data_IF_161700921591
#
_entry.id   IF_161700921591
#
_cell.length_a   1.000
_cell.length_b   1.000
_cell.length_c   1.000
_cell.angle_alpha   90.00
_cell.angle_beta   90.00
_cell.angle_gamma   90.00
#
_symmetry.space_group_name_H-M   'P 1'
#
loop_
_entity.id
_entity.type
_entity.pdbx_description
1 polymer ?
#
# COMPACT_ATOMS: atom_id res chain seq x y z
N UNK A 1 -24.35 -10.20 -14.74
CA UNK A 1 -23.76 -9.25 -13.48
C UNK A 1 -23.58 -10.39 -12.57
N UNK A 2 -22.17 -10.94 -12.47
CA UNK A 2 -21.88 -12.07 -11.48
C UNK A 2 -21.96 -11.76 -10.38
N UNK A 3 -22.75 -12.16 -9.33
CA UNK A 3 -23.15 -11.77 -7.91
C UNK A 3 -21.59 -11.43 -6.99
N UNK A 4 -21.21 -10.54 -6.66
CA UNK A 4 -20.39 -9.60 -5.65
C UNK A 4 -20.48 -10.16 -4.56
N UNK A 5 -21.62 -10.70 -3.97
CA UNK A 5 -22.03 -11.21 -2.58
C UNK A 5 -21.28 -12.17 -1.89
N UNK A 6 -20.50 -12.87 -2.59
CA UNK A 6 -19.77 -14.24 -1.91
C UNK A 6 -18.28 -13.65 -1.71
N UNK A 7 -18.05 -12.39 -1.82
CA UNK A 7 -16.27 -11.67 -1.36
C UNK A 7 -16.57 -11.20 -0.05
N UNK A 8 -17.59 -10.85 0.72
CA UNK A 8 -17.09 -10.29 1.88
C UNK A 8 -17.73 -11.08 3.28
N UNK A 9 -17.20 -12.20 3.48
CA UNK A 9 -17.19 -12.90 5.01
C UNK A 9 -17.43 -12.17 5.96
N UNK A 10 -18.07 -11.53 6.52
CA UNK A 10 -18.26 -10.50 7.74
C UNK A 10 -17.28 -10.50 8.83
N UNK A 11 -16.51 -8.98 8.88
CA UNK A 11 -15.70 -8.92 9.72
C UNK A 11 -15.64 -9.57 10.96
N UNK A 12 -16.88 -9.66 11.69
CA UNK A 12 -16.97 -10.04 13.14
C UNK A 12 -16.53 -11.53 13.50
N UNK A 13 -16.22 -12.60 12.63
CA UNK A 13 -15.70 -13.63 12.72
C UNK A 13 -14.69 -14.28 12.87
N UNK A 14 -13.88 -13.02 12.24
CA UNK A 14 -12.22 -12.88 12.90
C UNK A 14 -11.97 -12.40 13.99
N UNK A 15 -12.41 -11.31 14.29
CA UNK A 15 -11.70 -10.44 15.72
C UNK A 15 -12.04 -10.98 17.16
N UNK A 16 -12.61 -12.41 17.33
CA UNK A 16 -12.64 -13.12 18.58
C UNK A 16 -11.77 -13.53 18.99
N UNK A 17 -10.49 -14.07 18.36
CA UNK A 17 -9.53 -14.59 18.84
C UNK A 17 -8.02 -13.68 19.12
N UNK A 18 -8.41 -12.40 19.18
CA UNK A 18 -6.98 -11.40 19.04
C UNK A 18 -7.21 -11.59 20.34
N UNK A 19 -6.07 -11.90 21.23
CA UNK A 19 -5.66 -11.30 22.26
C UNK A 19 -4.91 -9.94 22.27
N UNK A 20 -5.67 -9.03 23.29
CA UNK A 20 -5.26 -7.68 23.28
C UNK A 20 -3.82 -7.31 23.73
N UNK A 21 -3.04 -7.37 23.17
CA UNK A 21 -1.50 -6.06 23.36
C UNK A 21 -2.13 -4.62 23.40
N UNK A 22 -1.14 -4.29 23.79
CA UNK A 22 -1.73 -3.19 24.54
C UNK A 22 -1.49 -1.89 23.16
N UNK A 23 -2.22 -1.06 23.05
CA UNK A 23 -1.92 0.39 21.99
C UNK A 23 -1.47 0.66 21.54
N UNK A 24 -1.07 -0.44 20.20
CA UNK A 24 -0.67 -0.04 18.82
C UNK A 24 -1.92 -0.91 17.98
N UNK A 25 -2.92 0.47 18.03
CA UNK A 25 -4.09 0.41 16.81
C UNK A 25 -3.97 0.82 15.91
N UNK A 26 -3.71 0.48 14.63
CA UNK A 26 -3.83 1.22 13.35
C UNK A 26 -4.91 1.37 12.43
N UNK A 27 -5.47 2.23 11.31
CA UNK A 27 -6.40 2.61 10.75
C UNK A 27 -6.92 1.03 10.18
N UNK A 28 -6.07 0.44 9.92
CA UNK A 28 -6.10 -0.64 9.30
C UNK A 28 -6.64 -2.19 10.30
N UNK A 29 -6.52 -2.11 11.36
CA UNK A 29 -7.14 -2.70 12.59
C UNK A 29 -8.76 -2.17 12.39
N UNK A 30 -8.69 -1.19 12.55
CA UNK A 30 -10.24 -0.70 12.51
C UNK A 30 -11.35 -1.43 11.22
N UNK A 31 -10.55 -1.42 9.68
CA UNK A 31 -11.37 -1.41 8.61
C UNK A 31 -11.55 -2.83 8.15
N UNK A 32 -10.73 -3.94 8.70
CA UNK A 32 -11.07 -5.42 8.94
C UNK A 32 -10.36 -6.04 7.69
N UNK A 33 -11.17 -6.95 6.89
CA UNK A 33 -10.84 -7.12 5.23
C UNK A 33 -11.28 -6.56 4.20
N UNK A 34 -10.83 -5.87 3.71
CA UNK A 34 -11.22 -5.02 2.46
C UNK A 34 -10.50 -5.81 1.09
N UNK A 35 -10.79 -5.82 0.05
CA UNK A 35 -10.01 -6.22 -1.31
C UNK A 35 -9.32 -4.14 -1.43
N UNK A 36 -8.00 -4.54 -0.99
CA UNK A 36 -6.94 -3.43 -1.28
C UNK A 36 -7.03 -3.15 -2.28
N UNK A 37 -6.97 -4.07 -3.57
CA UNK A 37 -6.84 -3.71 -5.02
C UNK A 37 -8.18 -3.22 -5.57
N UNK A 38 -9.36 -3.69 -5.19
CA UNK A 38 -10.61 -2.93 -5.56
C UNK A 38 -10.62 -1.61 -5.45
N UNK A 39 -10.37 -0.87 -3.67
CA UNK A 39 -9.98 0.17 -3.25
C UNK A 39 -9.65 0.78 -3.94
N UNK A 40 -8.06 0.56 -4.36
CA UNK A 40 -7.46 1.50 -4.99
C UNK A 40 -6.91 1.74 -6.16
N UNK A 41 -7.77 0.48 -6.75
CA UNK A 41 -7.79 0.59 -8.37
C UNK A 41 -6.98 -0.23 -9.03
N UNK A 42 -6.37 -0.77 -8.62
CA UNK A 42 -5.21 -1.87 -8.39
C UNK A 42 -5.67 -2.73 -9.80
N UNK A 43 -5.13 -2.61 -11.67
CA UNK A 43 -4.92 -4.20 -11.82
C UNK A 43 -4.19 -5.02 -12.21
N UNK A 44 -4.63 -5.62 -12.30
CA UNK A 44 -3.38 -7.14 -12.95
C UNK A 44 -2.73 -6.89 -13.76
N UNK A 45 -2.86 -5.74 -14.47
CA UNK A 45 -1.59 -5.09 -15.97
C UNK A 45 -0.57 -4.53 -14.86
N UNK A 46 -1.01 -3.74 -14.00
CA UNK A 46 -0.44 -2.95 -12.61
C UNK A 46 0.32 -3.84 -12.32
N UNK A 47 -0.34 -5.05 -11.71
CA UNK A 47 0.68 -5.57 -10.64
C UNK A 47 1.44 -6.78 -11.27
N UNK A 48 1.29 -7.01 -12.29
CA UNK A 48 1.88 -7.91 -13.07
C UNK A 48 3.03 -7.22 -13.88
N UNK A 49 3.11 -5.68 -14.26
CA UNK A 49 4.25 -5.30 -14.60
C UNK A 49 5.10 -4.49 -13.74
N UNK A 50 4.74 -4.37 -12.08
CA UNK A 50 5.36 -4.65 -11.20
C UNK A 50 6.43 -6.21 -11.03
N UNK A 51 5.63 -7.14 -10.64
CA UNK A 51 6.21 -8.06 -11.09
C UNK A 51 7.20 -8.63 -12.07
N UNK A 52 7.07 -8.10 -13.05
CA UNK A 52 8.33 -7.64 -13.95
C UNK A 52 9.06 -7.51 -13.82
N UNK A 53 8.90 -6.14 -13.04
CA UNK A 53 10.35 -5.19 -12.61
C UNK A 53 10.66 -5.89 -11.36
N UNK A 54 10.44 -6.67 -10.50
CA UNK A 54 10.69 -7.24 -9.85
C UNK A 54 11.34 -8.26 -10.06
N UNK A 55 11.19 -8.87 -10.98
CA UNK A 55 11.92 -10.30 -11.69
C UNK A 55 12.27 -11.10 -10.61
N UNK A 56 11.37 -11.81 -10.06
CA UNK A 56 11.62 -12.97 -8.58
C UNK A 56 12.48 -14.25 -8.91
N UNK A 57 12.19 -14.18 -10.22
CA UNK A 57 13.19 -15.82 -10.68
C UNK A 57 14.72 -15.23 -10.52
N UNK A 58 15.10 -14.63 -10.38
CA UNK A 58 16.65 -13.37 -10.13
C UNK A 58 16.64 -13.39 -8.45
N UNK A 59 16.16 -13.30 -7.96
CA UNK A 59 16.36 -12.78 -6.38
C UNK A 59 16.00 -14.14 -5.67
N UNK A 60 16.80 -14.41 -4.83
CA UNK A 60 17.10 -15.54 -3.54
C UNK A 60 15.98 -14.83 -2.49
N UNK A 61 15.71 -13.89 -1.72
CA UNK A 61 15.18 -13.31 -0.92
C UNK A 61 14.48 -11.80 -1.01
N UNK A 62 13.38 -11.32 -1.05
CA UNK A 62 12.74 -10.86 -1.40
C UNK A 62 11.91 -10.19 0.47
N UNK A 63 12.19 -8.97 0.58
CA UNK A 63 11.20 -7.97 1.42
C UNK A 63 9.40 -7.45 1.01
N UNK A 64 8.61 -7.78 1.19
CA UNK A 64 7.60 -7.04 1.10
C UNK A 64 7.13 -7.02 2.18
N UNK A 65 6.91 -5.29 2.24
CA UNK A 65 7.20 -4.16 3.57
C UNK A 65 5.66 -3.48 3.19
N UNK A 66 5.53 -3.23 4.69
CA UNK A 66 4.14 -2.69 4.27
C UNK A 66 2.57 -3.70 3.49
N UNK A 67 2.85 -4.74 4.08
CA UNK A 67 2.41 -5.90 2.98
C UNK A 67 0.62 -6.06 3.06
N UNK A 68 0.22 -5.18 3.98
CA UNK A 68 -1.09 -5.78 4.32
C UNK A 68 -1.58 -7.17 4.69
N UNK A 69 -2.55 -7.58 3.93
CA UNK A 69 -2.86 -9.23 3.80
C UNK A 69 -2.18 -9.77 2.94
N UNK A 70 -0.61 -9.79 2.47
CA UNK A 70 0.01 -10.07 1.73
C UNK A 70 -0.73 -10.57 0.14
N UNK A 71 -1.57 -9.89 -0.31
CA UNK A 71 -1.84 -10.37 -1.59
C UNK A 71 -0.37 -9.84 -2.29
N UNK A 72 0.07 -8.69 -2.51
CA UNK A 72 1.02 -9.05 -3.55
C UNK A 72 2.31 -10.33 -3.68
N UNK A 73 2.66 -10.53 -2.20
CA UNK A 73 3.22 -12.07 -1.85
C UNK A 73 2.36 -13.07 -2.75
N UNK A 74 1.41 -13.43 -2.33
CA UNK A 74 0.43 -14.27 -2.66
C UNK A 74 0.58 -14.34 -4.52
N UNK A 75 0.21 -13.26 -5.22
CA UNK A 75 0.45 -12.98 -6.63
C UNK A 75 2.11 -13.25 -7.08
N UNK A 76 3.42 -12.84 -6.01
CA UNK A 76 4.38 -13.32 -6.78
C UNK A 76 4.59 -14.58 -6.96
N UNK A 77 3.96 -15.38 -5.80
CA UNK A 77 4.13 -16.92 -6.12
C UNK A 77 3.82 -17.37 -7.38
N UNK A 78 1.78 -16.90 -7.32
CA UNK A 78 1.12 -16.78 -8.84
C UNK A 78 2.37 -16.80 -9.88
N UNK A 79 2.74 -15.82 -10.06
CA UNK A 79 3.40 -15.22 -10.94
C UNK A 79 4.44 -16.14 -11.48
N UNK A 80 5.13 -16.34 -10.39
CA UNK A 80 6.82 -17.38 -10.74
C UNK A 80 5.86 -18.87 -11.11
N UNK A 81 4.78 -19.75 -10.59
CA UNK A 81 4.20 -20.44 -10.92
C UNK A 81 4.43 -20.68 -12.62
N UNK A 82 3.00 -19.64 -13.15
CA UNK A 82 2.70 -19.20 -14.65
C UNK A 82 4.29 -19.21 -15.41
N UNK A 83 5.05 -18.63 -14.50
CA UNK A 83 6.18 -18.87 -16.13
C UNK A 83 7.53 -20.41 -15.54
N UNK A 84 6.94 -20.65 -14.98
CA UNK A 84 7.62 -21.51 -14.58
C UNK A 84 9.22 -21.59 -14.03
N UNK A 85 9.15 -20.21 -13.12
CA UNK A 85 9.98 -19.56 -12.59
C UNK A 85 10.41 -19.89 -10.72
N UNK A 86 11.48 -20.73 -10.60
CA UNK A 86 11.97 -20.54 -9.08
C UNK A 86 11.27 -19.61 -8.13
N UNK A 87 10.48 -19.61 -7.28
CA UNK A 87 10.22 -18.92 -6.34
C UNK A 87 11.15 -18.39 -5.20
N UNK A 88 11.60 -16.85 -5.30
CA UNK A 88 12.30 -16.78 -3.80
C UNK A 88 11.85 -16.87 -2.49
N UNK A 89 12.63 -16.97 -1.66
CA UNK A 89 12.32 -16.91 -0.61
C UNK A 89 11.69 -15.10 -0.04
N UNK A 90 10.16 -15.21 0.91
CA UNK A 90 9.72 -14.11 0.62
C UNK A 90 9.63 -13.89 2.30
N UNK A 91 9.50 -12.80 2.63
CA UNK A 91 9.53 -12.21 3.90
C UNK A 91 8.32 -10.98 3.72
N UNK A 92 7.38 -11.12 4.68
CA UNK A 92 6.07 -10.38 4.86
C UNK A 92 6.16 -9.25 6.13
N UNK A 93 6.30 -8.27 5.55
CA UNK A 93 6.67 -7.14 6.44
C UNK A 93 5.41 -6.10 6.78
N UNK A 94 4.49 -6.49 8.06
CA UNK A 94 3.36 -5.72 8.56
C UNK A 94 3.01 -5.27 10.22
N UNK A 95 2.36 -3.85 10.03
CA UNK A 95 2.38 -3.45 10.82
C UNK A 95 1.26 -3.72 12.14
N UNK A 96 0.20 -3.66 11.31
CA UNK A 96 -1.01 -4.51 11.50
C UNK A 96 -1.47 -6.13 12.15
N UNK A 97 -1.74 -6.18 13.20
CA UNK A 97 -2.00 -6.98 13.32
C UNK A 97 -3.06 -7.83 12.79
N UNK A 98 -3.94 -7.18 12.89
CA UNK A 98 -4.97 -8.02 11.92
C UNK A 98 -4.90 -8.30 10.79
N UNK A 99 -3.95 -7.13 9.66
CA UNK A 99 -3.54 -7.29 8.54
C UNK A 99 -2.23 -8.78 8.40
N UNK A 100 -1.73 -8.91 9.57
CA UNK A 100 -1.05 -10.16 9.94
C UNK A 100 -1.41 -10.97 9.79
N UNK A 101 -2.49 -11.96 10.66
CA UNK A 101 -3.42 -12.65 10.68
C UNK A 101 -3.54 -13.10 9.48
N UNK A 102 -4.08 -12.24 8.67
CA UNK A 102 -4.58 -12.32 7.26
C UNK A 102 -3.84 -12.71 6.34
N UNK A 103 -2.92 -11.91 6.67
CA UNK A 103 -1.66 -12.35 5.76
C UNK A 103 -0.87 -14.15 5.82
N UNK A 104 -0.86 -14.36 6.83
CA UNK A 104 -0.61 -15.84 7.51
C UNK A 104 -1.86 -16.64 6.75
N UNK A 105 -2.90 -16.55 7.04
CA UNK A 105 -4.20 -17.37 6.45
C UNK A 105 -4.31 -17.49 4.84
N UNK A 106 -3.65 -16.12 4.30
CA UNK A 106 -3.86 -16.01 2.66
C UNK A 106 -2.52 -16.78 2.28
N UNK A 107 -1.25 -16.83 3.00
CA UNK A 107 -0.52 -17.12 2.72
C UNK A 107 0.40 -18.73 2.89
N UNK A 108 -0.86 -19.31 3.67
CA UNK A 108 -0.72 -20.97 4.21
C UNK A 108 0.08 -21.87 3.52
N UNK A 109 -0.38 -21.80 1.87
CA UNK A 109 -0.16 -22.88 1.43
C UNK A 109 1.51 -22.38 0.29
N UNK A 110 1.95 -21.08 1.00
CA UNK A 110 3.25 -21.40 0.26
C UNK A 110 4.58 -20.43 1.39
N UNK A 111 5.68 -20.44 0.73
CA UNK A 111 6.77 -20.42 1.33
C UNK A 111 7.63 -19.18 2.03
N UNK A 112 6.49 -18.41 2.46
CA UNK A 112 6.58 -17.01 2.70
C UNK A 112 6.60 -16.85 4.65
N UNK A 113 6.95 -16.55 4.83
CA UNK A 113 7.15 -15.72 6.26
C UNK A 113 6.68 -14.53 6.47
N UNK A 114 5.70 -14.58 7.15
CA UNK A 114 5.34 -13.23 7.64
C UNK A 114 5.60 -12.52 9.36
N UNK A 115 5.48 -11.50 9.38
CA UNK A 115 6.31 -11.25 10.38
C UNK A 115 5.57 -9.70 10.93
N UNK A 116 5.24 -9.81 12.04
CA UNK A 116 4.33 -8.45 12.68
C UNK A 116 5.06 -7.76 13.07
N UNK A 117 5.74 -6.72 12.49
CA UNK A 117 6.89 -5.50 12.57
C UNK A 117 6.80 -4.35 12.35
N UNK A 118 7.81 -3.55 12.64
CA UNK A 118 7.86 -2.28 12.09
C UNK A 118 9.02 -1.46 10.75
N UNK A 119 8.03 -1.35 9.79
CA UNK A 119 9.26 -0.97 8.35
C UNK A 119 10.10 0.51 8.79
N UNK A 120 9.72 0.85 9.87
CA UNK A 120 10.93 2.02 10.23
C UNK A 120 12.05 1.64 10.74
N UNK A 121 11.76 0.72 11.35
CA UNK A 121 13.40 0.38 12.63
C UNK A 121 13.44 -1.40 11.99
N UNK A 122 13.04 -1.94 11.29
CA UNK A 122 12.69 -3.30 10.72
C UNK A 122 12.80 -4.54 11.90
N UNK A 123 12.16 -4.07 12.87
CA UNK A 123 11.87 -4.85 13.93
C UNK A 123 10.65 -5.73 13.74
N UNK A 124 10.59 -7.13 14.21
CA UNK A 124 9.76 -7.59 14.23
C UNK A 124 9.48 -7.66 15.46
N UNK A 125 8.00 -7.62 16.04
CA UNK A 125 7.36 -6.62 17.25
C UNK A 125 7.14 -7.73 18.46
N UNK A 126 7.30 -8.91 17.64
CA UNK A 126 6.91 -10.50 18.48
C UNK A 126 8.24 -11.21 19.60
N UNK A 127 9.61 -10.64 18.50
CA UNK A 127 10.65 -11.62 19.45
C UNK A 127 11.62 -10.40 19.70
N UNK A 128 11.32 -9.02 19.15
CA UNK A 128 12.10 -7.81 19.48
C UNK A 128 13.58 -7.65 18.74
N UNK A 129 13.42 -8.41 17.34
CA UNK A 129 14.60 -8.93 16.43
C UNK A 129 14.64 -7.80 15.52
N UNK A 130 15.70 -7.46 15.27
CA UNK A 130 15.62 -6.75 13.87
C UNK A 130 15.76 -7.78 13.23
N UNK A 131 15.66 -7.22 11.85
CA UNK A 131 15.77 -7.76 10.16
C UNK A 131 16.99 -7.98 9.93
N UNK A 132 17.76 -8.91 9.11
CA UNK A 132 18.83 -8.96 8.75
C UNK A 132 19.22 -7.60 8.15
N UNK A 133 20.59 -7.05 7.95
CA UNK A 133 21.23 -6.11 7.40
C UNK A 133 21.99 -6.66 6.21
N UNK A 134 21.60 -5.92 4.63
CA UNK A 134 22.82 -6.47 3.65
C UNK A 134 22.04 -8.24 3.20
N UNK A 135 20.83 -8.21 3.37
CA UNK A 135 20.05 -9.29 3.31
C UNK A 135 19.62 -10.01 2.15
N UNK A 136 18.43 -8.76 1.99
CA UNK A 136 17.20 -8.71 0.98
C UNK A 136 17.54 -8.33 -0.34
N UNK A 137 17.70 -9.20 -1.92
CA UNK A 137 18.44 -8.89 -3.08
C UNK A 137 17.18 -7.82 -3.30
N UNK A 138 15.66 -7.62 -3.28
CA UNK A 138 14.90 -6.83 -3.45
C UNK A 138 14.09 -6.33 -2.60
N UNK A 139 13.39 -5.07 -2.10
CA UNK A 139 12.64 -4.66 -1.43
C UNK A 139 11.21 -3.98 -1.99
N UNK A 140 9.95 -4.78 -1.78
CA UNK A 140 9.22 -3.95 -2.36
C UNK A 140 8.11 -3.23 -1.91
N UNK A 141 7.63 -2.22 -2.13
CA UNK A 141 6.06 -1.61 -1.34
C UNK A 141 5.36 -1.48 -2.45
N UNK A 142 3.88 -1.84 -1.70
CA UNK A 142 2.67 -1.94 -2.85
C UNK A 142 1.61 -0.54 -1.78
N UNK A 143 1.81 0.65 -2.05
CA UNK A 143 0.79 1.33 -1.71
C UNK A 143 0.58 1.73 0.17
N UNK A 144 2.16 1.35 0.51
CA UNK A 144 2.09 1.68 1.84
C UNK A 144 2.91 3.35 2.29
N UNK A 145 4.24 3.80 1.28
CA UNK A 145 4.70 4.94 1.86
C UNK A 145 3.69 5.95 2.09
N UNK A 146 3.23 6.33 1.41
CA UNK A 146 1.60 7.49 2.04
C UNK A 146 1.41 6.88 3.36
N UNK A 147 1.36 5.73 3.74
CA UNK A 147 0.72 5.95 5.70
C UNK A 147 1.86 6.63 6.63
N UNK A 148 3.50 6.78 6.21
CA UNK A 148 4.20 6.64 6.89
C UNK A 148 4.02 8.37 7.09
N UNK A 149 4.43 9.59 8.18
CA UNK A 149 4.19 10.29 7.92
C UNK A 149 5.44 11.33 7.59
N UNK A 150 5.40 12.48 7.13
CA UNK A 150 5.92 12.94 6.50
C UNK A 150 7.77 12.99 6.91
N UNK A 151 7.66 13.63 8.59
CA UNK A 151 8.66 13.79 8.90
C UNK A 151 9.83 12.36 9.13
N UNK A 152 8.58 11.11 9.18
CA UNK A 152 9.47 10.07 9.15
C UNK A 152 9.85 9.13 7.73
N UNK A 153 9.47 9.68 6.84
CA UNK A 153 9.80 8.92 5.54
C UNK A 153 11.21 8.95 5.10
N UNK A 154 11.91 9.51 5.54
CA UNK A 154 13.55 9.17 5.71
C UNK A 154 14.03 8.28 6.09
N UNK A 155 13.48 8.08 7.17
CA UNK A 155 13.58 6.84 8.47
C UNK A 155 13.36 5.72 7.60
N UNK A 156 12.33 5.52 6.76
CA UNK A 156 11.44 4.63 5.73
C UNK A 156 12.57 4.29 4.77
N UNK A 157 13.15 5.10 3.90
CA UNK A 157 14.01 4.97 3.15
C UNK A 157 15.42 4.03 3.58
N UNK A 158 15.81 4.82 4.82
CA UNK A 158 17.04 4.62 5.51
C UNK A 158 16.74 2.77 6.01
N UNK A 159 16.06 2.38 6.40
CA UNK A 159 15.55 1.45 7.16
C UNK A 159 15.68 0.57 5.75
N UNK A 160 15.18 0.76 4.97
CA UNK A 160 15.27 -0.16 3.41
C UNK A 160 16.61 -0.15 3.05
N UNK A 161 16.79 0.48 2.63
CA UNK A 161 18.53 0.84 2.18
C UNK A 161 19.24 -0.17 2.97
N UNK A 162 19.18 -0.06 4.55
CA UNK A 162 20.00 -0.80 5.63
C UNK A 162 19.92 -2.66 5.04
N UNK A 163 18.45 -3.19 5.24
CA UNK A 163 18.14 -4.21 4.92
C UNK A 163 18.63 -5.12 3.47
N UNK A 164 18.69 -4.01 2.37
CA UNK A 164 19.39 -4.75 1.09
C UNK A 164 20.21 -4.97 1.36
N UNK A 165 20.44 -5.99 0.00
CA UNK A 165 22.51 -6.13 -0.27
C UNK A 165 22.96 -4.69 -1.05
N UNK A 166 24.42 -4.73 -1.04
CA UNK A 166 24.99 -3.78 -1.86
C UNK A 166 24.14 -4.44 -3.55
N UNK A 167 23.92 -3.41 -3.99
CA UNK A 167 23.63 -3.70 -5.34
C UNK A 167 22.11 -4.14 -5.95
N UNK A 168 21.89 -4.02 -4.56
CA UNK A 168 20.24 -4.88 -4.31
C UNK A 168 18.98 -3.21 -4.75
N UNK A 169 17.87 -3.76 -4.93
CA UNK A 169 16.62 -2.90 -5.33
C UNK A 169 15.64 -2.78 -4.69
N UNK A 170 14.97 -1.46 -4.62
CA UNK A 170 14.18 -1.28 -4.13
C UNK A 170 12.59 -0.86 -5.33
N UNK A 171 11.87 -1.48 -4.74
CA UNK A 171 10.74 -1.31 -6.12
C UNK A 171 9.07 -0.59 -5.65
N UNK A 172 9.16 0.62 -5.85
CA UNK A 172 8.01 1.02 -4.92
C UNK A 172 6.39 1.50 -5.95
N UNK A 173 5.37 0.94 -5.91
CA UNK A 173 4.25 1.31 -6.37
C UNK A 173 3.39 2.09 -5.48
N UNK A 174 3.20 2.76 -5.78
CA UNK A 174 2.13 4.49 -5.17
C UNK A 174 1.77 5.90 -5.78
N UNK A 175 1.07 5.92 -5.61
CA UNK A 175 0.18 7.13 -5.81
C UNK A 175 1.89 8.42 -5.46
N UNK A 176 1.43 8.91 -6.84
CA UNK A 176 3.10 10.07 -7.16
C UNK A 176 2.43 11.19 -8.22
N UNK A 177 2.51 11.97 -7.33
CA UNK A 177 2.05 13.18 -8.40
C UNK A 177 3.49 14.64 -8.69
N UNK A 178 3.04 14.72 -9.44
CA UNK A 178 4.07 15.74 -10.33
C UNK A 178 3.42 17.04 -10.21
N UNK A 179 2.28 17.78 -9.53
CA UNK A 179 1.95 18.51 -9.45
C UNK A 179 1.64 18.96 -7.58
N UNK A 180 2.17 19.86 -7.01
CA UNK A 180 1.89 19.81 -5.31
C UNK A 180 0.79 20.23 -5.29
N UNK A 181 0.02 21.14 -6.19
CA UNK A 181 -1.34 21.46 -6.09
C UNK A 181 -2.48 20.63 -6.47
N UNK A 182 -2.02 19.57 -6.99
CA UNK A 182 -2.99 18.68 -7.46
C UNK A 182 -3.35 17.09 -6.17
N UNK A 183 -1.21 17.30 -5.87
CA UNK A 183 -1.46 16.63 -4.87
C UNK A 183 -2.32 17.00 -3.10
N UNK A 184 -2.33 18.05 -3.25
CA UNK A 184 -2.69 18.93 -1.96
C UNK A 184 -4.13 18.28 -2.19
N UNK A 185 -4.76 18.53 -3.16
CA UNK A 185 -6.64 19.06 -3.38
C UNK A 185 -6.32 17.06 -2.73
N UNK A 186 -6.16 16.18 -3.60
CA UNK A 186 -6.45 14.71 -3.44
C UNK A 186 -6.59 14.62 -2.10
N UNK A 187 -5.51 15.11 -1.27
CA UNK A 187 -4.76 14.75 0.05
C UNK A 187 -5.98 15.32 1.14
N UNK A 188 -6.55 16.32 0.98
CA UNK A 188 -7.88 17.18 1.25
C UNK A 188 -8.82 16.18 1.47
N UNK A 189 -9.28 15.62 0.10
CA UNK A 189 -10.49 14.68 -0.49
C UNK A 189 -9.58 13.42 0.55
N UNK A 190 -8.81 12.57 0.32
CA UNK A 190 -8.47 11.54 1.05
C UNK A 190 -8.67 11.83 3.03
N UNK A 191 -8.51 12.68 3.66
CA UNK A 191 -8.37 12.93 4.45
C UNK A 191 -10.11 13.31 5.20
N UNK A 192 -10.57 14.41 4.30
CA UNK A 192 -12.32 13.92 4.68
C UNK A 192 -12.81 12.83 4.71
N UNK A 193 -12.46 11.98 3.98
CA UNK A 193 -12.97 10.36 4.22
C UNK A 193 -12.85 9.86 5.39
N UNK A 194 -11.04 9.86 5.20
CA UNK A 194 -10.43 9.16 6.56
C UNK A 194 -11.54 9.69 7.87
N UNK A 195 -11.64 11.38 8.03
CA UNK A 195 -12.17 11.68 8.95
C UNK A 195 -13.40 11.10 9.66
N UNK A 196 -14.75 10.66 8.11
CA UNK A 196 -15.70 10.28 8.15
C UNK A 196 -15.79 9.06 8.52
N UNK A 197 -14.43 8.34 8.37
CA UNK A 197 -14.37 6.63 8.82
C UNK A 197 -13.75 6.74 10.29
N UNK A 198 -13.25 7.67 10.83
CA UNK A 198 -13.10 7.90 12.20
C UNK A 198 -11.75 6.97 12.30
N UNK A 199 -10.93 7.07 11.08
CA UNK A 199 -9.21 6.63 10.73
C UNK A 199 -8.21 8.07 11.02
N UNK A 200 -8.31 8.35 12.74
CA UNK A 200 -7.56 9.49 13.23
C UNK A 200 -5.84 9.47 13.13
N UNK A 201 -5.38 8.14 12.91
CA UNK A 201 -4.09 7.87 12.38
C UNK A 201 -3.71 8.34 11.49
N UNK A 202 -4.29 7.91 10.27
CA UNK A 202 -4.46 8.54 8.70
C UNK A 202 -4.83 9.84 8.48
N UNK A 203 -5.81 10.40 8.90
CA UNK A 203 -6.23 11.49 8.67
C UNK A 203 -4.57 12.89 9.50
N UNK A 204 -3.82 12.32 10.33
CA UNK A 204 -2.96 12.66 10.73
C UNK A 204 -1.60 12.67 9.99
N UNK A 205 -1.46 11.45 10.00
CA UNK A 205 -0.02 10.80 9.29
C UNK A 205 -0.12 10.77 7.53
N UNK A 206 -1.35 10.27 7.10
CA UNK A 206 -1.00 10.23 5.49
C UNK A 206 -0.39 11.35 4.91
N UNK A 207 0.18 10.79 3.78
CA UNK A 207 1.65 12.22 3.40
C UNK A 207 1.11 11.36 1.90
N UNK A 208 0.67 12.03 1.16
CA UNK A 208 1.50 11.51 -0.62
C UNK A 208 2.76 12.33 -0.74
N UNK A 209 2.88 12.08 -1.83
CA UNK A 209 4.34 12.37 -2.28
C UNK A 209 4.40 13.16 -3.45
N UNK A 210 5.00 14.32 -4.17
CA UNK A 210 5.22 14.61 -5.51
C UNK A 210 6.88 13.22 -5.83
N UNK A 211 6.74 13.16 -7.17
CA UNK A 211 7.86 12.32 -7.69
C UNK A 211 9.09 13.21 -7.39
N UNK A 212 9.47 14.54 -7.44
CA UNK A 212 10.66 14.98 -6.94
C UNK A 212 10.67 14.75 -5.43
N UNK A 213 9.58 15.07 -4.50
CA UNK A 213 9.96 14.46 -3.29
C UNK A 213 10.44 12.97 -2.73
N UNK A 214 9.91 12.01 -3.49
CA UNK A 214 10.19 10.98 -3.67
C UNK A 214 11.71 10.51 -3.99
N UNK A 215 12.37 11.22 -5.39
CA UNK A 215 13.58 10.75 -5.92
C UNK A 215 14.47 11.64 -4.65
N UNK A 216 14.01 12.67 -4.42
CA UNK A 216 15.10 13.65 -3.69
C UNK A 216 15.33 12.79 -2.21
N UNK A 217 14.53 12.27 -1.00
CA UNK A 217 14.33 11.19 0.03
C UNK A 217 15.36 9.59 -0.29
N UNK A 218 15.01 9.48 -1.72
CA UNK A 218 15.59 7.91 -2.09
C UNK A 218 17.38 8.45 -2.08
N UNK A 219 17.49 9.41 -2.79
CA UNK A 219 19.11 9.95 -2.95
C UNK A 219 19.51 10.69 -1.61
N UNK A 220 18.88 11.07 -0.74
CA UNK A 220 19.20 11.37 0.72
C UNK A 220 19.61 10.08 1.56
N UNK A 221 18.60 9.36 1.07
CA UNK A 221 19.29 7.33 1.99
C UNK A 221 20.10 6.64 0.97
N UNK A 222 20.45 7.61 0.44
CA UNK A 222 21.89 7.04 -0.24
C UNK A 222 21.64 5.71 -1.54
N UNK A 223 20.26 5.55 -2.06
CA UNK A 223 19.92 5.44 -3.02
C UNK A 223 20.63 6.14 -4.46
N UNK A 224 21.04 5.18 -5.54
CA UNK A 224 21.36 5.57 -7.29
C UNK A 224 20.40 4.88 -7.92
N UNK A 225 20.62 5.15 -9.37
CA UNK A 225 19.57 4.81 -10.19
C UNK A 225 18.03 5.07 -10.54
N UNK A 226 18.00 6.02 -9.54
CA UNK A 226 16.55 6.19 -9.12
C UNK A 226 15.70 6.37 -10.28
N UNK A 227 14.74 5.84 -10.40
CA UNK A 227 13.88 5.79 -11.91
C UNK A 227 12.65 5.46 -12.24
N UNK A 228 11.88 6.21 -12.87
CA UNK A 228 10.36 5.68 -13.45
C UNK A 228 10.60 3.82 -13.84
N UNK A 229 10.08 2.98 -13.41
CA UNK A 229 9.99 2.10 -14.29
C UNK A 229 8.69 1.79 -14.84
N UNK A 230 7.44 2.59 -14.62
CA UNK A 230 6.28 2.72 -15.48
C UNK A 230 4.99 3.81 -14.49
N UNK A 231 4.90 4.47 -15.11
CA UNK A 231 3.58 5.08 -15.10
C UNK A 231 2.41 4.05 -15.06
N UNK A 232 2.14 4.84 -13.92
CA UNK A 232 0.12 4.21 -13.51
C UNK A 232 -0.61 5.17 -13.25
N UNK A 233 -1.80 4.77 -13.12
CA UNK A 233 -3.09 5.50 -13.12
C UNK A 233 -4.09 4.60 -12.46
N UNK A 234 -4.03 4.97 -11.21
CA UNK A 234 -5.15 4.33 -10.06
C UNK A 234 -6.81 4.96 -10.37
N UNK A 235 -7.90 4.00 -10.65
CA UNK A 235 -9.30 4.50 -10.41
C UNK A 235 -9.72 3.88 -9.54
N UNK A 236 -10.10 5.24 -8.25
CA UNK A 236 -10.99 5.23 -7.40
C UNK A 236 -12.39 5.07 -7.42
N UNK A 237 -13.08 4.58 -7.37
CA UNK A 237 -14.70 4.62 -7.14
C UNK A 237 -15.25 5.22 -6.00
N UNK A 238 -16.10 6.23 -5.68
CA UNK A 238 -16.61 6.18 -4.66
C UNK A 238 -17.48 5.20 -3.62
N UNK A 239 -17.68 4.43 -4.54
CA UNK A 239 -18.96 3.77 -4.08
C UNK A 239 -17.93 2.21 -4.35
N UNK A 240 -17.30 1.91 -3.93
CA UNK A 240 -16.57 1.21 -3.80
C UNK A 240 -15.81 1.06 -2.46
N UNK A 241 -14.96 2.42 -2.53
CA UNK A 241 -14.34 3.04 -1.16
C UNK A 241 -15.53 2.94 -0.16
N UNK A 242 -16.48 3.60 -0.18
CA UNK A 242 -17.91 3.65 0.31
C UNK A 242 -18.35 2.12 1.01
N UNK A 243 -18.46 1.23 0.20
CA UNK A 243 -19.04 0.12 0.81
C UNK A 243 -17.81 -0.44 1.63
N UNK A 244 -16.57 -0.87 1.26
CA UNK A 244 -15.34 -1.17 2.16
C UNK A 244 -15.19 -0.08 3.92
N UNK A 245 -15.53 0.71 3.83
CA UNK A 245 -15.19 2.03 4.77
C UNK A 245 -16.84 2.36 5.90
N UNK A 246 -17.37 2.04 5.91
CA UNK A 246 -18.79 2.57 5.80
C UNK A 246 -20.24 1.63 5.61
N UNK A 247 -19.93 0.41 6.21
CA UNK A 247 -21.21 -0.67 5.28
C UNK A 247 -22.47 -0.86 5.80
N UNK A 248 -22.41 -0.17 7.24
CA UNK A 248 -23.91 0.24 7.82
C UNK A 248 -24.51 1.49 7.33
N UNK A 249 -23.83 2.57 7.19
CA UNK A 249 -24.07 4.21 7.00
C UNK A 249 -23.55 4.55 5.74
N UNK A 250 -23.23 3.64 4.47
CA UNK A 250 -22.67 4.55 3.40
C UNK A 250 -23.84 5.74 2.59
N UNK A 251 -24.77 5.44 2.95
CA UNK A 251 -25.31 6.66 1.96
C UNK A 251 -25.00 8.29 2.13
N UNK A 252 -24.89 8.16 3.77
CA UNK A 252 -25.17 9.05 4.46
C UNK A 252 -23.55 9.94 4.50
N UNK A 253 -22.60 8.98 4.49
CA UNK A 253 -21.01 8.97 4.32
C UNK A 253 -20.94 9.20 3.06
N UNK A 254 -21.06 8.93 1.77
CA UNK A 254 -21.27 8.89 0.01
C UNK A 254 -21.52 10.66 -0.22
N UNK A 255 -22.90 10.76 0.66
CA UNK A 255 -23.51 12.02 0.35
C UNK A 255 -22.28 13.03 1.14
N UNK A 256 -21.96 12.76 2.02
CA UNK A 256 -21.23 14.10 2.82
C UNK A 256 -19.68 13.77 1.95
N UNK A 257 -19.35 12.41 1.29
CA UNK A 257 -17.99 12.83 0.51
C UNK A 257 -17.97 13.41 -0.59
N UNK A 258 -19.14 13.14 -0.93
CA UNK A 258 -19.83 13.45 -2.15
C UNK A 258 -19.48 15.14 -2.00
N UNK A 259 -20.00 15.57 -1.64
CA UNK A 259 -20.40 17.31 -1.46
C UNK A 259 -18.71 17.74 -1.10
N UNK A 260 -17.72 17.08 -0.01
CA UNK A 260 -16.56 17.62 0.33
C UNK A 260 -15.45 17.18 -1.60
N UNK A 261 -15.86 16.54 -2.29
CA UNK A 261 -15.21 16.02 -3.12
C UNK A 261 -16.00 17.55 -4.15
N UNK A 262 -16.79 17.79 -4.41
CA UNK A 262 -17.12 18.84 -5.44
C UNK A 262 -16.55 20.14 -4.90
N UNK A 263 -16.34 20.56 -3.54
CA UNK A 263 -15.87 21.95 -3.10
C UNK A 263 -14.98 21.47 -3.04
N UNK A 264 -14.07 20.77 -2.98
CA UNK A 264 -12.40 20.61 -2.86
C UNK A 264 -11.59 20.70 -4.26
N UNK A 265 -12.47 19.41 -5.06
CA UNK A 265 -11.47 18.79 -6.25
C UNK A 265 -11.58 19.92 -7.86
N UNK A 266 -11.73 21.17 -7.48
CA UNK A 266 -11.41 22.06 -8.50
C UNK A 266 -10.53 21.91 -9.50
N UNK A 267 -9.60 21.74 -8.95
CA UNK A 267 -8.00 21.60 -10.17
C UNK A 267 -8.09 20.04 -10.76
N UNK A 268 -8.91 19.39 -9.97
CA UNK A 268 -8.85 17.96 -10.43
C UNK A 268 -9.86 17.66 -11.20
N UNK A 269 -11.18 18.21 -11.31
CA UNK A 269 -12.24 18.09 -12.52
C UNK A 269 -11.39 19.37 -13.43
N UNK A 270 -10.44 20.20 -13.54
CA UNK A 270 -9.80 21.33 -14.30
C UNK A 270 -9.41 19.97 -14.99
N UNK A 271 -8.54 19.19 -14.74
CA UNK A 271 -7.23 18.09 -15.38
C UNK A 271 -8.13 16.88 -15.48
N UNK A 272 -9.60 16.60 -15.57
CA UNK A 272 -10.02 15.48 -15.69
C UNK A 272 -9.79 14.28 -14.95
N UNK A 273 -9.19 14.38 -13.58
CA UNK A 273 -8.85 13.84 -12.74
C UNK A 273 -10.22 13.06 -12.16
N UNK A 274 -11.31 14.13 -11.59
CA UNK A 274 -12.45 13.62 -11.07
C UNK A 274 -13.44 13.68 -12.21
N UNK A 275 -14.39 12.59 -12.23
CA UNK A 275 -15.95 12.53 -12.99
C UNK A 275 -17.19 12.09 -11.86
N UNK A 276 -17.92 13.31 -12.25
CA UNK A 276 -19.13 12.55 -11.27
C UNK A 276 -20.74 12.48 -12.02
N UNK A 277 -20.80 11.37 -11.82
CA UNK A 277 -21.70 10.36 -12.13
C UNK A 277 -22.82 10.13 -10.86
N UNK A 278 -24.33 11.13 -11.02
CA UNK A 278 -25.56 11.22 -9.65
C UNK A 278 -24.41 11.55 -8.52
N UNK A 279 -24.86 11.01 -7.35
CA UNK A 279 -23.98 10.91 -6.56
C UNK A 279 -22.79 10.57 -6.09
N UNK A 280 -22.06 9.72 -6.91
CA UNK A 280 -21.04 9.12 -7.20
C UNK A 280 -20.01 10.15 -8.13
N UNK A 281 -18.85 9.42 -7.62
CA UNK A 281 -17.52 10.17 -8.36
C UNK A 281 -16.54 8.86 -8.62
N UNK A 282 -15.41 9.35 -9.80
CA UNK A 282 -14.69 8.17 -10.00
C UNK A 282 -12.99 9.42 -10.28
N UNK A 283 -12.02 9.10 -9.64
CA UNK A 283 -11.10 9.87 -9.11
C UNK A 283 -10.06 8.76 -10.21
N UNK A 284 -9.18 9.72 -11.38
CA UNK A 284 -8.18 9.28 -11.93
C UNK A 284 -7.14 9.48 -11.16
N UNK A 285 -5.79 8.92 -10.61
CA UNK A 285 -4.76 9.53 -9.77
C UNK A 285 -4.03 8.78 -10.26
N UNK A 286 -2.55 9.73 -10.53
CA UNK A 286 -1.30 9.45 -10.84
C UNK A 286 -0.88 8.64 -10.17
N UNK A 287 0.30 7.68 -10.66
CA UNK A 287 0.88 7.07 -9.70
C UNK A 287 2.33 6.04 -10.46
N UNK A 288 3.20 5.86 -9.91
CA UNK A 288 4.25 5.15 -10.58
C UNK A 288 5.06 3.79 -9.98
N UNK A 289 5.60 3.17 -10.32
CA UNK A 289 6.48 2.11 -10.34
C UNK A 289 7.80 2.64 -10.02
N UNK A 290 8.29 3.34 -9.34
CA UNK A 290 9.40 3.27 -9.13
C UNK A 290 10.62 2.29 -8.48
N UNK A 291 11.94 2.55 -9.35
CA UNK A 291 12.77 1.95 -8.98
C UNK A 291 14.38 2.62 -8.48
N UNK A 292 14.81 1.87 -7.42
CA UNK A 292 15.84 2.66 -7.15
C UNK A 292 16.97 1.62 -6.71
N UNK A 293 18.45 1.50 -7.03
CA UNK A 293 19.72 0.90 -5.77
C UNK A 293 20.07 1.09 -4.88
N UNK A 294 20.42 0.15 -4.30
CA UNK A 294 21.59 0.40 -3.50
C UNK A 294 22.73 -0.14 -4.19
N UNK A 295 23.88 1.24 -3.96
CA UNK A 295 25.42 1.30 -4.53
C UNK A 295 25.74 -0.32 -4.06
N UNK A 296 27.07 -0.63 -4.69
CA UNK A 296 27.78 -2.34 -4.98
C UNK A 296 28.65 -1.59 -3.40
#
# INVERSE_FOLDING_TARGET
MQNVAHLFNSPREYATNVVALPDIETSYDKVGVYDQDAINGFSDQMLNSMLDIVNPGHASHILDAMAGNGNLTSRLYDYCERRGLFPPDVMVLEFSRVQCELAKAQLVDVPAKVVWGDVLTMEALESEELLPENFFDKVMIKSGNHEIPLSQQLDLYNSIFHVLKPGGMFINLGFLFDDVEERNQFREIARCKDSLAGLHSAVKNRHFLTRDELYTRLQQAGFVDIRCGMHVQYTIRSLVVTHAYFPEHKWEYMHAEFQAQQAKAMLLRRKGRIHFQGESSTMIIPGEITVARRPV
#
